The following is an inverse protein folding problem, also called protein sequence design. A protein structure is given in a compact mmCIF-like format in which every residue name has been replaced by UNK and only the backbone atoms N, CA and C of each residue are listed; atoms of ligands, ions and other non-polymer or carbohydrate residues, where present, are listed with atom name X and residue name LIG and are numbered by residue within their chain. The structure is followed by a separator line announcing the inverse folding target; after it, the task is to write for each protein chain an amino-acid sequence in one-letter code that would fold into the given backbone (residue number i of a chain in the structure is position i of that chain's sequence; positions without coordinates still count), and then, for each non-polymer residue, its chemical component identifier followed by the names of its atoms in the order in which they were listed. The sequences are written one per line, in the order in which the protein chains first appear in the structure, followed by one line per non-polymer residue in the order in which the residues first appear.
data_IF_450239044325
#
_entry.id   IF_450239044325
#
_cell.length_a   1.000
_cell.length_b   1.000
_cell.length_c   1.000
_cell.angle_alpha   90.00
_cell.angle_beta   90.00
_cell.angle_gamma   90.00
#
_symmetry.space_group_name_H-M   'P 1'
#
loop_
_entity.id
_entity.type
_entity.pdbx_description
1 polymer ?
#
# COMPACT_ATOMS: atom_id res chain seq x y z
N UNK A 1 -1.28 26.68 2.94
CA UNK A 1 -1.76 25.32 3.39
C UNK A 1 -1.27 24.27 4.49
N UNK A 2 -1.81 23.80 5.19
CA UNK A 2 -0.70 23.00 6.33
C UNK A 2 -1.21 21.56 6.12
N UNK A 3 -0.12 20.48 6.36
CA UNK A 3 -0.86 19.12 6.73
C UNK A 3 -0.87 18.91 7.97
N UNK A 4 -1.52 18.89 9.04
CA UNK A 4 -1.36 17.92 10.01
C UNK A 4 -1.18 16.29 9.70
N UNK A 5 0.01 15.76 10.25
CA UNK A 5 0.28 14.12 9.82
C UNK A 5 0.70 13.18 10.86
N UNK A 6 0.50 12.25 11.01
CA UNK A 6 1.19 10.90 12.00
C UNK A 6 2.25 10.29 11.15
N UNK A 7 3.18 10.52 12.04
CA UNK A 7 4.11 10.05 10.87
C UNK A 7 4.49 8.43 11.33
N UNK A 8 5.00 7.35 10.57
CA UNK A 8 5.05 5.87 10.57
C UNK A 8 5.90 5.70 11.43
N UNK A 9 5.96 6.02 12.53
CA UNK A 9 7.25 5.44 13.35
C UNK A 9 7.14 5.33 14.84
N UNK A 10 6.82 4.23 15.17
CA UNK A 10 6.57 3.28 16.68
C UNK A 10 7.28 3.97 17.79
N UNK A 11 7.48 5.26 17.97
CA UNK A 11 8.08 5.59 19.36
C UNK A 11 6.97 6.45 19.94
N UNK A 12 7.05 6.17 21.42
CA UNK A 12 6.43 7.28 22.22
C UNK A 12 6.72 9.17 22.06
N UNK A 13 8.03 9.00 21.36
CA UNK A 13 8.36 10.60 21.75
C UNK A 13 7.78 10.96 20.57
N UNK A 14 7.51 10.40 19.14
CA UNK A 14 6.98 11.10 18.42
C UNK A 14 5.30 10.94 17.92
N UNK A 15 4.77 10.66 19.26
CA UNK A 15 3.62 10.29 18.99
C UNK A 15 2.34 11.47 18.88
N UNK A 16 2.71 12.39 18.10
CA UNK A 16 1.88 13.48 18.27
C UNK A 16 2.13 14.02 16.67
N UNK A 17 0.66 14.61 16.48
CA UNK A 17 0.70 15.61 14.84
C UNK A 17 2.27 16.23 14.54
N UNK A 18 2.85 16.07 13.14
CA UNK A 18 3.80 17.12 12.87
C UNK A 18 2.89 18.33 11.57
N UNK A 19 3.26 19.00 11.60
CA UNK A 19 2.60 20.12 10.61
C UNK A 19 3.84 20.06 9.42
N UNK A 20 3.26 20.02 8.31
CA UNK A 20 3.83 20.04 7.05
C UNK A 20 3.36 21.49 6.12
N UNK A 21 3.80 21.77 5.39
CA UNK A 21 3.51 22.91 4.58
C UNK A 21 3.15 21.38 3.12
N UNK A 22 1.95 22.03 2.90
CA UNK A 22 1.78 21.70 1.28
C UNK A 22 2.11 22.61 0.51
N UNK A 23 2.73 22.07 -0.53
CA UNK A 23 3.57 22.55 -2.02
C UNK A 23 2.40 22.87 -2.96
N UNK A 24 2.52 23.65 -3.38
CA UNK A 24 1.55 24.49 -4.31
C UNK A 24 0.66 23.62 -5.88
N UNK A 25 1.91 22.49 -6.02
CA UNK A 25 1.28 21.30 -6.69
C UNK A 25 0.29 20.25 -6.17
N UNK A 26 0.88 20.39 -4.86
CA UNK A 26 -0.17 19.45 -3.95
C UNK A 26 -1.47 19.54 -3.76
N UNK A 27 -1.97 21.07 -3.29
CA UNK A 27 -3.29 21.31 -3.00
C UNK A 27 -4.70 21.03 -3.78
N UNK A 28 -4.56 20.57 -4.66
CA UNK A 28 -5.79 19.99 -5.24
C UNK A 28 -5.79 18.48 -5.00
N UNK A 29 -4.69 17.54 -4.95
CA UNK A 29 -4.40 16.43 -4.54
C UNK A 29 -4.43 15.81 -3.11
N UNK A 30 -3.97 16.60 -2.34
CA UNK A 30 -4.01 16.10 -0.78
C UNK A 30 -5.51 16.17 0.01
N UNK A 31 -5.31 14.80 0.03
CA UNK A 31 -7.06 15.12 1.26
C UNK A 31 -6.66 14.05 2.37
N UNK A 32 -7.52 14.63 3.67
CA UNK A 32 -7.30 14.31 4.72
C UNK A 32 -7.49 12.71 4.73
N UNK A 33 -6.61 11.66 5.47
CA UNK A 33 -6.63 9.99 5.39
C UNK A 33 -5.45 9.77 3.98
N UNK A 34 -4.69 10.48 3.21
CA UNK A 34 -3.80 10.36 2.85
C UNK A 34 -2.40 9.90 3.03
N UNK A 35 -1.45 8.56 2.45
CA UNK A 35 -0.41 8.18 2.70
C UNK A 35 0.79 9.43 2.01
N UNK A 36 1.60 10.36 2.83
CA UNK A 36 2.24 11.36 2.03
C UNK A 36 3.64 10.83 2.68
N UNK A 37 5.24 11.10 1.86
CA UNK A 37 6.42 11.36 2.15
C UNK A 37 6.67 12.66 2.63
N UNK A 38 7.18 12.03 4.12
CA UNK A 38 7.64 14.09 4.63
C UNK A 38 9.15 13.52 4.90
N UNK A 39 9.88 14.65 5.40
CA UNK A 39 11.22 14.91 5.33
C UNK A 39 11.42 14.51 6.92
N UNK A 40 11.51 13.50 7.92
CA UNK A 40 11.80 13.08 9.09
C UNK A 40 13.06 13.18 9.57
N UNK A 41 14.25 14.05 10.11
CA UNK A 41 15.47 14.20 11.06
C UNK A 41 15.91 13.70 9.27
N UNK A 42 16.95 12.91 9.14
CA UNK A 42 17.58 12.99 7.85
C UNK A 42 16.91 11.89 6.79
N UNK A 43 16.07 11.21 7.09
CA UNK A 43 15.30 10.71 6.44
C UNK A 43 14.06 10.69 6.00
N UNK A 44 13.62 10.52 4.78
CA UNK A 44 11.99 10.63 4.58
C UNK A 44 11.16 9.63 5.34
N UNK A 45 10.28 9.62 5.55
CA UNK A 45 9.06 8.75 6.14
C UNK A 45 8.13 8.94 5.31
N UNK A 46 7.41 7.65 5.48
CA UNK A 46 5.64 7.64 5.21
C UNK A 46 4.72 8.38 6.43
N UNK A 47 3.70 8.95 6.28
CA UNK A 47 2.86 9.58 7.48
C UNK A 47 1.51 9.73 6.54
N UNK A 48 0.41 9.67 7.90
CA UNK A 48 -0.77 10.11 7.29
C UNK A 48 -1.40 11.63 7.39
N UNK A 49 -1.82 11.95 6.31
CA UNK A 49 -2.53 13.51 6.70
C UNK A 49 -3.77 13.27 7.70
N UNK A 50 -4.12 13.57 9.07
CA UNK A 50 -4.95 13.45 10.05
C UNK A 50 -5.76 14.95 9.90
N UNK A 51 -5.15 15.71 8.80
CA UNK A 51 -6.14 17.44 8.94
C UNK A 51 -5.42 17.98 7.97
N UNK A 52 -5.67 19.18 6.87
CA UNK A 52 -5.84 20.33 6.62
C UNK A 52 -6.07 21.41 7.13
N UNK A 53 -5.24 22.29 7.23
CA UNK A 53 -5.10 23.96 8.06
C UNK A 53 -4.31 24.77 7.16
N UNK A 54 -5.45 25.78 7.61
CA UNK A 54 -4.64 27.62 6.72
C UNK A 54 -3.70 27.44 7.28
N UNK A 55 -3.47 27.56 8.96
CA UNK A 55 -2.12 27.93 9.74
C UNK A 55 -1.85 27.24 10.53
N UNK A 56 -0.44 27.44 10.65
CA UNK A 56 0.51 26.12 11.56
C UNK A 56 1.17 27.36 12.67
N UNK A 57 0.60 26.76 14.37
CA UNK A 57 1.64 27.25 15.26
C UNK A 57 3.61 26.76 15.07
N UNK A 58 3.36 26.16 14.10
CA UNK A 58 5.08 25.71 13.83
C UNK A 58 5.46 26.85 12.74
N UNK A 59 6.57 28.07 13.48
CA UNK A 59 6.84 29.06 12.49
C UNK A 59 7.83 28.83 11.23
N UNK A 60 7.50 29.24 10.18
CA UNK A 60 7.06 29.14 8.74
C UNK A 60 8.60 28.67 8.31
N UNK A 61 9.71 29.10 8.75
CA UNK A 61 11.54 28.74 8.46
C UNK A 61 12.06 27.55 9.15
N UNK A 62 10.56 26.82 10.11
CA UNK A 62 10.99 25.61 10.69
C UNK A 62 10.16 24.74 9.97
N UNK A 63 8.95 24.76 9.37
CA UNK A 63 7.95 23.80 8.65
C UNK A 63 8.74 23.25 7.28
N UNK A 64 8.56 22.28 7.22
CA UNK A 64 9.16 21.49 5.85
C UNK A 64 8.43 20.90 5.18
N UNK A 65 8.32 20.82 4.23
CA UNK A 65 7.26 20.46 3.07
C UNK A 65 7.25 19.17 2.74
N UNK A 66 5.58 18.95 2.11
CA UNK A 66 5.69 17.40 1.73
C UNK A 66 6.72 16.99 0.78
N UNK A 67 6.86 15.82 0.37
CA UNK A 67 7.85 15.60 -0.62
C UNK A 67 6.49 15.19 -2.11
N UNK A 68 5.84 14.44 -1.88
CA UNK A 68 4.77 13.89 -2.06
C UNK A 68 3.45 13.07 -1.52
N UNK A 69 2.85 12.97 -2.34
CA UNK A 69 1.34 11.77 -2.19
C UNK A 69 1.86 10.85 -2.69
N UNK A 70 1.18 9.36 -1.60
CA UNK A 70 1.65 8.17 -2.65
C UNK A 70 0.90 7.60 -2.91
N UNK A 71 -0.86 8.15 -2.59
CA UNK A 71 -1.97 7.30 -2.99
C UNK A 71 -2.58 8.23 -3.64
N UNK A 72 -3.52 7.60 -4.78
CA UNK A 72 -4.30 8.42 -5.78
C UNK A 72 -5.40 8.92 -4.87
N UNK A 73 -6.17 7.64 -4.27
CA UNK A 73 -7.62 8.46 -2.96
C UNK A 73 -6.75 8.16 -2.02
N UNK A 74 -7.25 8.56 -0.78
CA UNK A 74 -6.87 8.45 0.66
C UNK A 74 -7.28 6.84 0.91
N UNK A 75 -6.39 6.48 1.75
CA UNK A 75 -6.25 5.18 2.35
C UNK A 75 -7.49 5.04 3.62
N UNK A 76 -7.55 6.20 3.66
CA UNK A 76 -8.22 6.23 5.11
C UNK A 76 -9.43 7.46 4.83
N UNK A 77 -10.78 6.76 5.92
CA UNK A 77 -12.23 7.97 5.42
C UNK A 77 -12.09 8.49 6.26
N UNK A 78 -12.41 10.00 6.29
CA UNK A 78 -13.16 10.77 7.47
C UNK A 78 -13.45 10.06 8.76
N UNK A 79 -14.43 8.88 8.68
CA UNK A 79 -14.70 8.39 9.66
C UNK A 79 -13.43 7.41 10.33
N UNK A 80 -12.63 7.09 9.91
CA UNK A 80 -11.43 6.04 10.15
C UNK A 80 -10.53 7.29 10.59
N UNK A 81 -10.28 8.34 10.26
CA UNK A 81 -9.27 9.05 10.44
C UNK A 81 -10.32 9.63 12.26
N UNK A 82 -11.51 9.64 12.30
CA UNK A 82 -12.17 9.75 13.37
C UNK A 82 -11.92 8.95 14.21
N UNK A 83 -12.45 7.78 13.82
CA UNK A 83 -12.09 6.76 14.62
C UNK A 83 -10.89 6.29 15.44
N UNK A 84 -9.42 6.22 14.63
CA UNK A 84 -8.26 6.40 14.90
C UNK A 84 -8.11 6.75 16.55
N UNK A 85 -8.36 8.07 16.43
CA UNK A 85 -8.69 9.35 17.41
C UNK A 85 -9.42 8.78 18.43
N UNK A 86 -10.19 8.63 18.25
CA UNK A 86 -10.93 7.61 19.48
C UNK A 86 -10.34 6.34 20.14
N UNK A 87 -9.70 6.00 19.11
CA UNK A 87 -8.86 4.20 19.59
C UNK A 87 -8.19 4.43 20.46
N UNK A 88 -7.04 5.25 20.05
CA UNK A 88 -5.63 5.62 20.68
C UNK A 88 -5.84 6.50 21.62
N UNK A 89 -6.83 7.28 21.83
CA UNK A 89 -7.18 7.97 23.07
C UNK A 89 -7.81 6.77 24.20
N UNK A 90 -8.59 5.79 23.92
CA UNK A 90 -9.22 4.60 24.94
C UNK A 90 -8.41 4.04 25.08
N UNK A 91 -7.54 3.45 24.40
CA UNK A 91 -6.59 2.27 24.45
C UNK A 91 -5.20 2.86 25.25
N UNK A 92 -4.99 3.69 25.10
CA UNK A 92 -3.63 4.54 25.31
C UNK A 92 -2.92 4.16 24.55
N UNK A 93 -2.83 4.12 23.25
CA UNK A 93 -1.89 3.80 21.80
C UNK A 93 -1.23 4.34 21.03
N UNK A 94 -0.27 4.71 20.84
CA UNK A 94 0.15 5.26 19.43
C UNK A 94 -1.13 5.36 18.31
N UNK A 95 -0.91 6.33 17.88
CA UNK A 95 -1.77 6.80 16.78
C UNK A 95 -1.42 5.97 15.81
N UNK A 96 -0.11 5.83 15.43
CA UNK A 96 0.08 5.02 14.03
C UNK A 96 0.17 3.88 14.39
N UNK A 97 0.07 2.84 15.34
CA UNK A 97 -0.23 1.63 15.73
C UNK A 97 -1.39 0.87 15.65
N UNK A 98 -2.53 2.30 16.19
CA UNK A 98 -4.28 1.91 15.64
C UNK A 98 -4.27 2.24 14.35
N UNK A 99 -3.66 3.44 13.59
CA UNK A 99 -3.81 3.08 12.43
C UNK A 99 -3.60 2.06 11.01
N UNK A 100 -2.53 1.85 11.48
CA UNK A 100 -1.93 0.40 10.96
C UNK A 100 -2.52 -0.88 11.87
N UNK A 101 -3.39 -1.12 12.40
CA UNK A 101 -4.22 -2.03 12.78
C UNK A 101 -5.69 -2.16 12.07
N UNK A 102 -6.07 -0.70 11.92
CA UNK A 102 -7.55 -0.24 11.31
C UNK A 102 -7.42 -1.11 9.72
N UNK A 103 -5.88 -0.54 9.12
CA UNK A 103 -5.48 -0.67 8.13
C UNK A 103 -5.33 -1.75 7.47
N UNK A 104 -6.57 -2.59 6.13
CA UNK A 104 -6.25 -3.95 5.55
C UNK A 104 -4.30 -4.17 5.59
N UNK A 105 -4.58 -5.55 5.46
CA UNK A 105 -2.64 -5.76 5.08
C UNK A 105 -2.46 -5.42 4.08
N UNK A 106 -3.63 -5.44 2.88
CA UNK A 106 -2.80 -5.11 1.23
C UNK A 106 -2.93 -3.63 1.27
N UNK A 107 -3.14 -3.05 2.06
CA UNK A 107 -2.90 -1.17 2.08
C UNK A 107 -1.86 -0.87 2.75
N UNK A 108 -1.21 -1.80 3.68
CA UNK A 108 -0.05 -1.76 4.42
C UNK A 108 0.98 -2.42 3.66
N UNK A 109 2.22 -1.36 3.43
CA UNK A 109 3.91 -1.29 2.50
C UNK A 109 3.88 -1.95 1.54
N UNK A 110 3.29 -3.67 1.33
CA UNK A 110 3.46 -4.03 -0.05
C UNK A 110 2.88 -4.25 -0.77
N UNK A 111 1.81 -3.81 -1.11
CA UNK A 111 0.74 -4.17 -1.97
C UNK A 111 1.26 -3.38 -3.49
N UNK A 112 1.09 -3.43 -4.85
CA UNK A 112 1.70 -2.59 -5.81
C UNK A 112 0.31 -1.76 -6.08
N UNK A 113 0.09 -0.55 -6.07
CA UNK A 113 -0.85 0.09 -6.38
C UNK A 113 -0.80 0.38 -8.26
N UNK A 114 -1.53 -0.01 -8.65
CA UNK A 114 -1.02 -0.21 -9.97
C UNK A 114 -2.28 0.65 -10.83
N UNK A 115 -2.27 1.63 -11.68
CA UNK A 115 -2.96 2.40 -12.31
C UNK A 115 -3.13 1.60 -13.21
N UNK A 116 -4.89 1.74 -13.80
CA UNK A 116 -5.21 1.21 -15.27
C UNK A 116 -6.04 1.73 -16.10
N UNK A 117 -6.12 1.90 -17.53
CA UNK A 117 -6.80 2.15 -18.13
C UNK A 117 -8.49 1.81 -18.49
N UNK A 118 -9.22 2.41 -18.64
CA UNK A 118 -10.83 1.81 -18.65
C UNK A 118 -11.00 1.72 -20.19
N UNK A 119 -11.41 1.14 -20.81
CA UNK A 119 -11.67 0.38 -22.31
C UNK A 119 -12.16 1.69 -22.65
N UNK A 120 -13.27 2.11 -21.81
CA UNK A 120 -14.31 3.49 -22.34
C UNK A 120 -14.02 4.65 -22.03
N UNK A 121 -12.33 4.90 -22.03
CA UNK A 121 -11.65 5.79 -21.71
C UNK A 121 -11.34 6.70 -22.90
N UNK A 122 -11.68 8.31 -22.89
CA UNK A 122 -11.53 8.96 -23.85
C UNK A 122 -9.91 9.25 -24.94
N UNK A 123 -10.08 9.21 -25.68
CA UNK A 123 -8.48 9.57 -26.76
C UNK A 123 -7.55 10.38 -25.94
N UNK A 124 -7.76 11.66 -25.02
CA UNK A 124 -7.19 12.53 -24.37
C UNK A 124 -6.35 11.45 -23.11
N UNK A 125 -7.45 11.20 -22.24
CA UNK A 125 -6.89 9.63 -20.92
C UNK A 125 -5.97 8.85 -21.31
N UNK A 126 -6.21 8.38 -22.50
CA UNK A 126 -5.46 7.42 -23.14
C UNK A 126 -4.07 7.74 -23.54
N UNK A 127 -4.11 8.90 -24.31
CA UNK A 127 -2.48 9.76 -24.80
C UNK A 127 -2.10 10.03 -23.42
N UNK A 128 -2.55 10.78 -22.61
CA UNK A 128 -1.63 10.61 -21.61
C UNK A 128 -1.81 9.64 -20.62
N UNK A 129 -2.11 8.94 -20.38
CA UNK A 129 -1.72 7.64 -19.74
C UNK A 129 -0.85 6.75 -20.48
N UNK A 130 -0.70 6.54 -21.93
CA UNK A 130 0.52 6.09 -22.57
C UNK A 130 1.77 6.87 -22.47
N UNK A 131 1.84 8.10 -22.20
CA UNK A 131 2.72 9.26 -22.09
C UNK A 131 3.60 8.69 -21.28
N UNK A 132 2.82 8.04 -20.19
CA UNK A 132 3.62 7.70 -18.98
C UNK A 132 3.76 6.55 -18.71
N UNK A 133 2.98 5.63 -19.59
CA UNK A 133 3.35 4.01 -19.24
C UNK A 133 4.24 3.71 -21.08
N UNK A 134 5.12 3.35 -20.22
CA UNK A 134 6.72 2.67 -21.04
C UNK A 134 6.37 1.78 -21.59
N UNK A 135 5.18 0.93 -21.74
CA UNK A 135 5.27 -0.19 -21.89
C UNK A 135 4.82 -1.74 -20.68
N UNK A 136 4.83 -0.75 -19.39
CA UNK A 136 4.74 -1.62 -18.58
C UNK A 136 3.47 -0.71 -17.45
N UNK A 137 3.06 -1.25 -16.13
CA UNK A 137 2.19 -1.00 -15.78
C UNK A 137 2.45 0.16 -15.16
N UNK A 138 1.51 0.93 -15.28
CA UNK A 138 2.46 2.43 -13.50
C UNK A 138 1.82 1.91 -12.61
N UNK A 139 2.44 1.94 -11.53
CA UNK A 139 2.63 2.03 -10.16
C UNK A 139 2.71 3.24 -9.95
N UNK A 140 1.84 3.44 -9.08
CA UNK A 140 1.30 4.80 -8.42
C UNK A 140 2.58 5.24 -7.73
N UNK A 141 3.10 4.49 -7.48
CA UNK A 141 4.47 5.15 -6.57
C UNK A 141 5.73 5.81 -6.90
N UNK A 142 5.65 5.29 -8.39
CA UNK A 142 6.60 5.55 -9.36
C UNK A 142 6.23 6.65 -9.99
N UNK A 143 5.32 7.12 -10.22
CA UNK A 143 4.76 8.63 -10.53
C UNK A 143 5.44 10.07 -9.82
N UNK A 144 5.81 11.07 -10.40
CA UNK A 144 5.46 12.16 -9.69
C UNK A 144 4.68 12.70 -9.45
N UNK A 145 4.67 13.57 -8.33
CA UNK A 145 3.59 14.80 -8.50
C UNK A 145 2.82 15.15 -8.94
N UNK A 146 3.71 15.68 -10.20
CA UNK A 146 3.38 16.37 -11.76
C UNK A 146 2.23 15.36 -12.36
N UNK A 147 2.75 14.20 -12.60
CA UNK A 147 2.64 12.97 -13.49
C UNK A 147 1.76 12.52 -12.76
N UNK A 148 0.86 12.65 -11.43
CA UNK A 148 -0.08 12.29 -10.69
C UNK A 148 -1.33 12.89 -10.64
N UNK A 149 -0.80 14.42 -10.67
CA UNK A 149 -1.91 15.37 -10.81
C UNK A 149 -2.19 15.70 -12.20
N UNK A 150 -1.48 15.37 -13.20
CA UNK A 150 -2.30 15.41 -14.61
C UNK A 150 -3.01 14.29 -15.15
N UNK A 151 -3.12 13.36 -13.91
CA UNK A 151 -4.13 12.27 -14.63
C UNK A 151 -5.10 12.17 -13.43
N UNK A 152 -5.38 13.26 -13.02
CA UNK A 152 -6.18 13.34 -11.79
C UNK A 152 -7.60 13.53 -12.27
N UNK A 153 -7.85 14.32 -12.98
CA UNK A 153 -9.18 14.54 -13.74
C UNK A 153 -9.66 13.45 -14.39
N UNK A 154 -8.93 12.63 -15.31
CA UNK A 154 -9.10 11.37 -15.82
C UNK A 154 -9.61 10.07 -14.82
N UNK A 155 -8.77 10.49 -13.33
CA UNK A 155 -9.46 9.42 -12.21
C UNK A 155 -10.31 9.88 -11.98
N UNK A 156 -11.28 10.71 -11.48
CA UNK A 156 -12.15 11.31 -11.18
C UNK A 156 -13.41 11.36 -11.88
N UNK A 157 -12.93 11.01 -13.06
CA UNK A 157 -13.92 10.86 -14.07
C UNK A 157 -13.96 9.23 -14.54
N UNK A 158 -13.09 8.37 -13.67
CA UNK A 158 -13.18 7.10 -13.88
C UNK A 158 -12.92 6.45 -14.82
N UNK A 159 -11.98 7.13 -16.12
CA UNK A 159 -11.48 6.39 -17.24
C UNK A 159 -10.02 5.74 -17.00
N UNK A 160 -9.49 6.42 -15.67
CA UNK A 160 -8.29 5.89 -15.10
C UNK A 160 -8.52 5.08 -13.49
N UNK A 161 -7.82 4.28 -13.25
CA UNK A 161 -8.80 3.50 -12.15
C UNK A 161 -7.33 2.88 -11.44
N UNK A 162 -7.69 3.05 -10.03
CA UNK A 162 -5.97 2.02 -9.24
C UNK A 162 -6.77 0.84 -8.94
N UNK A 163 -5.85 -0.11 -9.18
CA UNK A 163 -6.07 -1.37 -8.71
C UNK A 163 -4.83 -1.77 -7.96
N UNK A 164 -5.40 -2.61 -6.69
CA UNK A 164 -4.00 -3.01 -6.03
C UNK A 164 -3.81 -4.56 -6.21
N UNK A 165 -2.52 -4.73 -6.80
CA UNK A 165 -2.02 -5.84 -7.24
C UNK A 165 -1.20 -6.46 -5.98
N UNK A 166 -1.97 -7.42 -5.17
CA UNK A 166 -1.19 -8.03 -3.79
C UNK A 166 0.17 -8.25 -5.07
N UNK A 167 1.30 -8.14 -4.36
CA UNK A 167 2.88 -8.91 -4.36
C UNK A 167 2.14 -10.41 -4.32
N UNK A 168 2.09 -11.39 -5.09
CA UNK A 168 2.38 -12.27 -4.79
C UNK A 168 3.73 -13.10 -4.43
N UNK A 169 4.09 -12.71 -3.10
CA UNK A 169 5.00 -12.96 -2.24
C UNK A 169 4.39 -14.21 -1.18
N UNK A 170 3.13 -14.71 -1.33
CA UNK A 170 2.33 -15.73 -0.78
C UNK A 170 3.56 -17.11 -1.94
N UNK A 171 4.95 -17.42 -0.87
CA UNK A 171 5.22 -18.74 -1.09
C UNK A 171 3.89 -19.75 -1.24
N UNK A 172 3.73 -20.03 -2.42
CA UNK A 172 2.70 -20.93 -2.69
C UNK A 172 3.14 -22.24 -1.89
N UNK A 173 2.42 -22.61 -0.59
CA UNK A 173 2.29 -23.93 0.11
C UNK A 173 2.25 -24.69 -0.63
N UNK A 174 3.50 -25.36 -1.41
CA UNK A 174 2.96 -26.26 -2.52
C UNK A 174 3.44 -27.76 -1.02
N UNK A 175 2.19 -27.96 -1.22
CA UNK A 175 2.18 -29.39 -0.66
C UNK A 175 2.92 -30.69 -1.29
N UNK A 176 4.42 -30.91 -0.76
CA UNK A 176 5.03 -32.17 -1.68
C UNK A 176 4.31 -33.12 -1.69
N UNK A 177 3.01 -33.46 -2.69
CA UNK A 177 2.87 -34.32 -3.44
C UNK A 177 3.70 -35.60 -3.75
N UNK A 178 3.54 -36.88 -3.08
CA UNK A 178 3.93 -37.83 -3.68
C UNK A 178 3.33 -38.92 -4.68
N UNK A 179 3.62 -39.04 -5.47
CA UNK A 179 2.93 -39.43 -6.73
C UNK A 179 3.90 -41.51 -6.48
N UNK A 180 3.13 -42.16 -6.84
CA UNK A 180 3.29 -43.52 -7.10
C UNK A 180 3.98 -43.71 -8.40
N UNK A 181 4.90 -43.37 -8.88
CA UNK A 181 5.75 -43.75 -10.06
C UNK A 181 5.81 -45.23 -9.92
N UNK A 182 5.30 -46.05 -11.29
CA UNK A 182 5.27 -47.49 -11.66
C UNK A 182 6.57 -47.76 -11.01
N UNK A 183 7.42 -48.37 -9.73
CA UNK A 183 8.32 -48.93 -9.39
C UNK A 183 7.50 -50.26 -9.27
N UNK A 184 8.52 -51.53 -9.96
CA UNK A 184 8.57 -52.40 -9.89
C UNK A 184 8.15 -53.23 -8.05
N UNK A 185 7.26 -53.26 -7.52
CA UNK A 185 7.38 -53.86 -6.14
C UNK A 185 8.89 -54.91 -5.36
N UNK A 186 9.25 -55.91 -6.49
CA UNK A 186 10.19 -56.75 -6.55
C UNK A 186 11.61 -56.22 -6.15
N UNK A 187 11.70 -55.29 -6.97
CA UNK A 187 12.84 -54.18 -6.25
C UNK A 187 13.13 -53.52 -5.04
N UNK A 188 11.82 -53.62 -4.45
CA UNK A 188 11.82 -53.02 -3.22
C UNK A 188 12.03 -54.17 -1.94
N UNK A 189 11.93 -55.19 -2.48
CA UNK A 189 12.01 -56.66 -1.11
C UNK A 189 12.83 -56.38 -0.06
N UNK A 190 14.34 -55.70 -0.53
CA UNK A 190 15.41 -55.56 0.53
C UNK A 190 15.06 -54.26 0.73
N UNK A 191 14.15 -53.47 1.13
CA UNK A 191 13.68 -52.05 1.66
C UNK A 191 12.47 -51.73 2.35
N UNK A 192 12.13 -52.61 3.32
CA UNK A 192 10.81 -53.03 3.63
C UNK A 192 10.21 -51.59 3.89
N UNK A 193 10.92 -50.59 4.28
CA UNK A 193 10.70 -49.07 5.10
C UNK A 193 10.23 -48.51 3.98
N UNK A 194 10.71 -48.23 2.39
CA UNK A 194 10.31 -47.79 0.96
C UNK A 194 8.85 -48.71 0.68
N UNK A 195 8.80 -49.70 0.86
CA UNK A 195 7.87 -50.72 0.17
C UNK A 195 6.65 -49.98 1.60
N UNK A 196 6.21 -49.99 2.46
CA UNK A 196 5.27 -49.68 3.52
C UNK A 196 5.22 -48.16 2.98
N UNK A 197 5.81 -47.42 2.72
CA UNK A 197 5.89 -46.25 2.16
C UNK A 197 4.91 -45.78 0.84
N UNK A 198 5.39 -47.07 0.11
CA UNK A 198 4.95 -47.14 -1.58
C UNK A 198 3.22 -47.92 -1.02
N UNK A 199 2.77 -48.42 0.13
CA UNK A 199 1.39 -48.74 0.12
C UNK A 199 0.66 -47.89 0.62
N UNK A 200 1.37 -47.00 1.75
CA UNK A 200 0.65 -46.24 2.55
C UNK A 200 0.51 -44.87 1.11
N UNK A 201 1.03 -44.50 -0.10
CA UNK A 201 0.51 -43.63 -0.96
C UNK A 201 -0.44 -44.07 -1.85
N UNK A 202 -0.65 -45.74 -1.97
CA UNK A 202 -1.14 -46.20 -2.94
C UNK A 202 -2.75 -46.22 -2.16
N UNK A 203 -2.95 -46.49 -0.74
CA UNK A 203 -3.82 -46.11 -0.19
C UNK A 203 -4.69 -45.16 -0.10
N UNK A 204 -3.80 -43.97 -0.05
CA UNK A 204 -4.29 -42.72 0.11
C UNK A 204 -4.72 -41.78 -1.92
N UNK A 205 -4.67 -43.14 -2.73
CA UNK A 205 -5.25 -42.22 -3.89
C UNK A 205 -6.33 -43.05 -3.95
N UNK A 206 -7.00 -44.07 -3.19
CA UNK A 206 -8.59 -44.42 -3.01
C UNK A 206 -9.51 -43.60 -2.94
#
# INVERSE_FOLDING_TARGET
MYASVIVSVTSKDVNRLFDYKVPDHLKDVIKVGHRVFVPFGPRHIQAYVMALNEYSDVPENKVKEIVKVMDVEPVLTTELVALSKKLANYYIEPYISVIETILPAALKTKAKKVLHLNDNATAEARFMYESLNNGQLIETKSLSTKELASLLPYINQGEVYEDIQLSQHTRKKTQKAVESLYLNKSTLERAPKQLEALYAVEQAEE
#
